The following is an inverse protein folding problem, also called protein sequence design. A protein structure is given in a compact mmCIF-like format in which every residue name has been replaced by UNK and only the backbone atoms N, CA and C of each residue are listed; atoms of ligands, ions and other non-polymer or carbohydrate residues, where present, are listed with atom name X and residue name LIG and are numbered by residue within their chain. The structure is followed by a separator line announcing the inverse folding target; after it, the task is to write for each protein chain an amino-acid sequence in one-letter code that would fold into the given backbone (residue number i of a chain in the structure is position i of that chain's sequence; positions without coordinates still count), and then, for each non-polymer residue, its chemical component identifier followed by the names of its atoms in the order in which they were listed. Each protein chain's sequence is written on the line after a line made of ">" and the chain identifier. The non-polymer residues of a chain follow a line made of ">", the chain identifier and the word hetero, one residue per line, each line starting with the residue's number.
data_IF_185177892282
#
_entry.id   IF_185177892282
#
_cell.length_a   1.000
_cell.length_b   1.000
_cell.length_c   1.000
_cell.angle_alpha   90.00
_cell.angle_beta   90.00
_cell.angle_gamma   90.00
#
_symmetry.space_group_name_H-M   'P 1'
#
loop_
_entity.id
_entity.type
_entity.pdbx_description
1 polymer ?
#
# COMPACT_ATOMS: atom_id res chain seq x y z
N UNK A 1 12.80 -1.60 19.02
CA UNK A 1 13.45 -1.69 17.59
C UNK A 1 13.15 -3.17 17.06
N UNK A 2 11.69 -4.05 16.52
CA UNK A 2 11.29 -5.92 16.59
C UNK A 2 11.55 -6.05 15.48
N UNK A 3 13.07 -7.30 15.52
CA UNK A 3 13.14 -7.92 14.49
C UNK A 3 11.91 -8.93 13.95
N UNK A 4 11.45 -8.85 12.28
CA UNK A 4 10.51 -9.12 11.75
C UNK A 4 11.35 -10.60 11.18
N UNK A 5 10.63 -12.17 11.26
CA UNK A 5 10.43 -12.90 9.79
C UNK A 5 10.38 -12.29 8.57
N UNK A 6 10.40 -12.90 7.41
CA UNK A 6 10.65 -12.90 5.92
C UNK A 6 8.91 -12.48 5.85
N UNK A 7 8.59 -11.62 5.47
CA UNK A 7 7.46 -11.23 4.47
C UNK A 7 7.35 -10.70 3.19
N UNK A 8 6.16 -10.66 2.08
CA UNK A 8 6.33 -9.57 1.15
C UNK A 8 4.79 -9.36 1.04
N UNK A 9 3.91 -9.49 1.68
CA UNK A 9 2.43 -9.21 2.32
C UNK A 9 2.05 -8.04 3.36
N UNK A 10 2.26 -7.44 3.61
CA UNK A 10 1.45 -6.62 4.39
C UNK A 10 -0.23 -6.53 4.45
N UNK A 11 -0.73 -6.63 5.62
CA UNK A 11 -2.21 -7.03 5.64
C UNK A 11 -2.51 -5.69 6.96
N UNK A 12 -3.15 -4.95 7.26
CA UNK A 12 -3.52 -3.84 7.69
C UNK A 12 -4.69 -3.45 8.42
N UNK A 13 -5.35 -3.33 9.33
CA UNK A 13 -6.33 -3.27 9.50
C UNK A 13 -6.61 -2.37 11.00
N UNK A 14 -7.70 -1.33 11.17
CA UNK A 14 -8.33 -0.88 12.26
C UNK A 14 -7.43 1.15 11.88
N UNK A 15 -7.30 1.90 12.69
CA UNK A 15 -7.30 3.31 12.89
C UNK A 15 -5.88 3.70 13.16
N UNK A 16 -4.93 4.21 12.43
CA UNK A 16 -3.38 4.46 12.50
C UNK A 16 -2.61 4.91 11.16
N UNK A 17 -1.69 4.56 11.50
CA UNK A 17 -0.60 5.25 10.06
C UNK A 17 0.59 4.54 10.16
N UNK A 18 1.38 3.99 8.88
CA UNK A 18 2.00 2.97 8.62
C UNK A 18 3.15 3.94 7.78
N UNK A 19 4.37 4.27 8.03
CA UNK A 19 5.54 4.59 7.04
C UNK A 19 6.17 3.29 6.93
N UNK A 20 6.11 2.45 5.80
CA UNK A 20 6.75 1.46 4.98
C UNK A 20 7.74 1.98 3.98
N UNK A 21 9.61 1.37 4.15
CA UNK A 21 10.28 1.70 3.63
C UNK A 21 11.21 0.68 3.46
N UNK A 22 11.62 0.33 1.81
CA UNK A 22 12.80 -0.79 1.92
C UNK A 22 14.04 -0.47 2.55
N UNK A 23 13.97 -1.90 2.77
CA UNK A 23 15.40 -1.69 3.64
C UNK A 23 16.31 -3.94 3.72
N UNK A 24 17.65 -3.24 3.69
CA UNK A 24 17.96 -4.78 3.99
C UNK A 24 17.37 -5.98 4.27
N UNK A 25 16.63 -5.56 5.36
CA UNK A 25 16.21 -6.23 6.83
C UNK A 25 15.05 -6.06 7.11
N UNK A 26 14.20 -6.40 7.16
CA UNK A 26 12.77 -6.31 7.87
C UNK A 26 13.07 -6.02 9.38
N UNK A 27 12.12 -5.29 9.61
CA UNK A 27 12.19 -4.41 11.17
C UNK A 27 10.85 -3.53 11.34
N UNK A 28 10.75 -3.60 12.63
CA UNK A 28 9.52 -2.31 13.27
C UNK A 28 9.85 -1.80 14.02
N UNK A 29 9.55 -0.21 13.96
CA UNK A 29 9.97 0.78 14.96
C UNK A 29 8.57 1.14 15.45
N UNK A 30 8.25 0.75 16.85
CA UNK A 30 7.11 1.86 17.25
C UNK A 30 7.32 3.22 17.93
N UNK A 31 6.60 4.07 17.22
CA UNK A 31 6.91 5.37 18.10
C UNK A 31 5.98 5.80 19.44
N UNK A 32 4.93 4.89 19.83
CA UNK A 32 4.08 4.65 20.65
C UNK A 32 3.98 3.42 21.65
N UNK A 33 4.54 3.39 22.65
CA UNK A 33 4.44 2.29 23.57
C UNK A 33 3.60 0.90 23.90
N UNK A 34 2.56 1.56 22.91
CA UNK A 34 1.07 0.52 23.36
C UNK A 34 0.86 -0.62 22.09
N UNK A 35 0.32 -1.47 22.79
CA UNK A 35 0.21 -2.76 22.06
C UNK A 35 -0.14 -3.06 20.44
N UNK A 36 1.04 -3.39 19.54
CA UNK A 36 0.48 -3.73 18.06
C UNK A 36 0.70 -5.52 17.89
N UNK A 37 -0.77 -5.86 17.80
CA UNK A 37 -1.11 -6.62 17.69
C UNK A 37 -0.50 -7.05 16.12
N UNK A 38 0.49 -7.82 16.54
CA UNK A 38 1.11 -8.51 15.07
C UNK A 38 1.16 -9.75 15.22
N UNK A 39 0.94 -10.50 13.81
CA UNK A 39 1.65 -11.78 13.60
C UNK A 39 2.44 -11.90 11.96
N UNK A 40 3.24 -12.57 12.16
CA UNK A 40 3.68 -13.12 10.78
C UNK A 40 3.11 -14.83 10.25
N UNK A 41 2.61 -14.91 9.22
CA UNK A 41 1.49 -16.32 8.73
C UNK A 41 2.19 -16.21 7.41
N UNK A 42 2.44 -17.27 6.35
CA UNK A 42 2.63 -17.66 5.48
C UNK A 42 3.01 -16.32 4.41
N UNK A 43 4.34 -15.62 5.14
CA UNK A 43 4.89 -14.49 4.47
C UNK A 43 3.69 -12.92 4.61
N UNK A 44 2.99 -13.35 5.56
CA UNK A 44 1.77 -12.16 5.45
C UNK A 44 2.28 -11.71 6.92
N UNK A 45 2.89 -10.29 6.69
CA UNK A 45 3.00 -9.38 8.09
C UNK A 45 1.38 -8.93 8.37
N UNK A 46 0.32 -9.52 9.91
CA UNK A 46 -0.43 -8.77 9.66
C UNK A 46 -0.53 -7.48 11.01
N UNK A 47 -1.13 -6.37 10.56
CA UNK A 47 -1.47 -5.51 11.80
C UNK A 47 -2.94 -5.24 12.04
N UNK A 48 -2.70 -5.16 13.04
CA UNK A 48 -4.08 -4.32 14.14
C UNK A 48 -3.66 -3.06 14.82
N UNK A 49 -4.21 -2.02 14.41
CA UNK A 49 -3.87 -0.65 14.36
C UNK A 49 -5.09 -0.28 15.59
N UNK A 50 -4.87 0.24 16.33
CA UNK A 50 -5.48 1.50 17.20
C UNK A 50 -5.50 2.57 17.43
N UNK A 51 -6.36 3.60 17.61
CA UNK A 51 -5.75 5.06 18.60
C UNK A 51 -4.74 5.51 17.93
N UNK A 52 -4.72 5.99 16.03
CA UNK A 52 -3.89 6.73 15.46
C UNK A 52 -2.57 6.23 16.05
N UNK A 53 -2.03 4.60 15.74
CA UNK A 53 -1.18 4.72 16.09
C UNK A 53 0.04 4.91 14.85
N UNK A 54 0.98 5.20 14.83
CA UNK A 54 2.62 5.32 14.20
C UNK A 54 3.64 4.41 14.42
N UNK A 55 3.79 3.68 12.71
CA UNK A 55 4.67 2.47 12.95
C UNK A 55 5.46 2.80 11.56
N UNK A 56 6.73 2.78 11.92
CA UNK A 56 7.87 2.72 10.95
C UNK A 56 8.29 1.26 10.67
N UNK A 57 7.77 0.95 9.21
CA UNK A 57 7.78 -0.48 8.96
C UNK A 57 9.35 -0.52 7.86
N UNK A 58 10.21 -1.00 7.84
CA UNK A 58 11.62 -1.56 7.30
C UNK A 58 11.13 -2.70 6.45
N UNK A 59 10.98 -3.01 5.29
CA UNK A 59 10.20 -4.36 4.57
C UNK A 59 12.11 -4.31 3.64
N UNK A 60 12.27 -5.85 3.83
CA UNK A 60 13.30 -6.17 2.88
C UNK A 60 12.54 -6.64 1.38
N UNK A 61 11.06 -7.17 1.32
CA UNK A 61 10.48 -7.09 0.36
C UNK A 61 9.38 -6.62 0.19
N UNK A 62 8.45 -6.23 -0.54
CA UNK A 62 7.21 -6.00 -0.14
C UNK A 62 6.12 -6.01 -1.90
N UNK A 63 5.23 -7.07 -2.16
CA UNK A 63 4.64 -7.35 -3.20
C UNK A 63 3.27 -7.12 -3.12
N UNK A 64 2.74 -7.25 -1.82
CA UNK A 64 1.12 -6.88 -1.68
C UNK A 64 1.09 -6.12 -0.36
N UNK A 65 0.23 -5.09 -0.69
CA UNK A 65 -0.58 -3.88 0.41
C UNK A 65 -1.94 -4.63 0.64
N UNK A 66 -2.92 -4.86 1.84
CA UNK A 66 -3.53 -5.02 2.04
C UNK A 66 -4.46 -4.27 2.74
N UNK A 67 -5.16 -3.26 2.74
CA UNK A 67 -5.97 -2.03 4.14
C UNK A 67 -7.18 -2.17 4.05
N UNK A 68 -7.67 -2.08 5.01
CA UNK A 68 -9.27 -2.32 5.75
C UNK A 68 -9.23 -0.79 6.77
N UNK A 69 -10.35 -0.56 6.76
CA UNK A 69 -10.98 0.47 7.54
C UNK A 69 -10.22 1.69 7.68
N UNK A 70 -10.09 2.56 8.78
CA UNK A 70 -9.19 4.23 8.33
C UNK A 70 -7.40 4.20 8.43
N UNK A 71 -6.76 3.03 8.20
CA UNK A 71 -5.48 2.63 8.04
C UNK A 71 -4.82 3.45 6.82
N UNK A 72 -4.04 4.23 7.30
CA UNK A 72 -3.40 4.98 6.36
C UNK A 72 -2.19 4.82 6.23
N UNK A 73 -1.43 4.35 4.82
CA UNK A 73 -0.02 3.24 4.13
C UNK A 73 0.49 4.08 3.34
N UNK A 74 1.77 4.67 4.02
CA UNK A 74 2.90 5.59 3.10
C UNK A 74 3.74 4.40 2.65
N UNK A 75 3.95 4.73 1.12
CA UNK A 75 5.34 3.67 0.73
C UNK A 75 6.44 4.78 0.36
N UNK A 76 7.53 4.83 0.79
CA UNK A 76 8.60 5.25 0.12
C UNK A 76 9.71 4.26 -0.38
N UNK A 77 10.20 4.83 -1.64
CA UNK A 77 11.23 4.02 -2.33
C UNK A 77 11.04 2.45 -2.48
N UNK A 78 10.35 1.93 -3.05
CA UNK A 78 9.68 0.69 -3.02
C UNK A 78 10.53 0.19 -5.20
N UNK A 79 11.63 -1.06 -5.00
CA UNK A 79 11.91 -1.86 -5.84
C UNK A 79 11.11 -3.10 -6.13
N UNK A 80 9.94 -3.45 -6.85
CA UNK A 80 9.57 -5.26 -6.70
C UNK A 80 9.34 -5.19 -8.09
N UNK A 81 9.29 -6.56 -8.50
CA UNK A 81 9.06 -7.23 -10.07
C UNK A 81 7.27 -6.69 -9.88
N UNK A 82 6.51 -6.63 -8.82
CA UNK A 82 4.72 -6.60 -9.04
C UNK A 82 4.80 -6.02 -7.39
N UNK A 83 3.89 -5.29 -7.52
CA UNK A 83 2.75 -4.40 -6.87
C UNK A 83 1.69 -4.45 -6.88
N UNK A 84 0.67 -5.17 -6.01
CA UNK A 84 -0.80 -5.39 -5.50
C UNK A 84 -1.04 -4.85 -4.49
N UNK A 85 -2.21 -3.40 -4.73
CA UNK A 85 -2.66 -2.78 -3.70
C UNK A 85 -4.24 -3.29 -3.25
N UNK A 86 -4.81 -3.44 -2.28
CA UNK A 86 -6.11 -3.76 -2.04
C UNK A 86 -6.35 -2.32 -0.78
N UNK A 87 -7.19 -1.88 -1.47
CA UNK A 87 -8.22 -0.99 -0.18
C UNK A 87 -9.41 -0.97 -0.15
N UNK A 88 -9.77 -0.97 0.84
CA UNK A 88 -11.17 -1.48 1.53
C UNK A 88 -11.68 -0.41 2.17
N UNK A 89 -13.29 0.13 2.85
CA UNK A 89 -13.33 0.72 4.13
C UNK A 89 -12.59 2.40 4.22
N UNK A 90 -12.53 2.44 3.47
CA UNK A 90 -12.00 4.19 3.53
C UNK A 90 -10.70 4.53 3.71
N UNK A 91 -9.74 2.93 3.90
CA UNK A 91 -8.30 3.17 4.15
C UNK A 91 -7.93 4.26 2.75
N UNK A 92 -6.92 3.94 3.02
CA UNK A 92 -6.00 4.92 2.38
C UNK A 92 -4.32 4.71 2.11
N UNK A 93 -3.89 4.59 0.63
CA UNK A 93 -2.47 4.15 0.73
C UNK A 93 -1.71 5.19 -0.18
N UNK A 94 -0.64 6.14 0.15
CA UNK A 94 0.28 6.52 -0.77
C UNK A 94 1.75 5.91 -1.06
N UNK A 95 2.11 5.68 -1.78
CA UNK A 95 3.16 5.26 -3.09
C UNK A 95 3.82 6.44 -3.12
N UNK A 96 5.19 6.56 -2.94
CA UNK A 96 6.21 7.69 -3.58
C UNK A 96 7.07 7.00 -4.27
N UNK A 97 7.66 6.83 -4.64
CA UNK A 97 8.74 6.65 -6.02
C UNK A 97 8.71 5.01 -6.31
N UNK A 98 7.75 4.24 -6.89
CA UNK A 98 7.87 3.03 -7.18
C UNK A 98 8.43 2.56 -8.62
N UNK A 99 9.06 1.57 -8.28
CA UNK A 99 9.85 0.73 -9.22
C UNK A 99 9.25 -0.41 -9.49
N UNK A 100 8.87 -0.84 -10.35
CA UNK A 100 7.77 -2.35 -10.60
C UNK A 100 7.59 -2.69 -11.97
N UNK A 101 7.21 -3.90 -12.53
CA UNK A 101 6.94 -4.22 -13.85
C UNK A 101 5.80 -4.30 -14.44
N UNK A 102 4.90 -4.50 -12.67
CA UNK A 102 3.59 -5.03 -13.04
C UNK A 102 3.10 -4.14 -11.36
N UNK A 103 1.51 -3.25 -11.98
CA UNK A 103 1.06 -2.73 -10.96
C UNK A 103 -0.31 -3.12 -11.09
N UNK A 104 -0.94 -3.58 -9.82
CA UNK A 104 -2.58 -3.96 -9.85
C UNK A 104 -3.19 -3.08 -8.70
N UNK A 105 -4.38 -2.92 -8.71
CA UNK A 105 -4.85 -1.97 -7.87
C UNK A 105 -6.23 -2.71 -7.61
N UNK A 106 -7.26 -2.78 -6.17
CA UNK A 106 -8.19 -2.69 -6.07
C UNK A 106 -8.79 -2.00 -5.25
N UNK A 107 -9.60 -1.12 -5.75
CA UNK A 107 -10.56 -0.12 -4.19
C UNK A 107 -11.71 -0.16 -4.37
N UNK A 108 -12.14 -0.48 -3.48
CA UNK A 108 -13.82 -0.52 -2.84
C UNK A 108 -13.58 0.47 -1.41
N UNK A 109 -15.27 1.02 -0.91
CA UNK A 109 -15.56 1.46 -0.13
C UNK A 109 -15.08 2.55 0.09
N UNK A 110 -14.91 3.66 -0.95
CA UNK A 110 -14.33 4.99 -0.63
C UNK A 110 -12.96 5.09 -0.09
N UNK A 111 -12.02 4.24 -0.33
CA UNK A 111 -10.59 4.23 -0.10
C UNK A 111 -10.17 5.14 -1.34
N UNK A 112 -8.78 5.16 -0.87
CA UNK A 112 -8.01 5.97 -2.13
C UNK A 112 -6.71 5.56 -1.87
N UNK A 113 -6.14 5.51 -3.40
CA UNK A 113 -4.59 5.30 -3.72
C UNK A 113 -3.93 6.35 -4.30
N UNK A 114 -3.10 7.25 -3.83
CA UNK A 114 -2.19 7.75 -4.58
C UNK A 114 -1.12 7.17 -4.83
N UNK A 115 -0.46 7.18 -5.84
CA UNK A 115 0.44 7.11 -6.90
C UNK A 115 1.81 8.04 -7.29
N UNK A 116 2.48 8.52 -6.78
CA UNK A 116 3.47 9.71 -6.93
C UNK A 116 4.71 9.09 -7.49
N UNK A 117 5.46 9.70 -8.67
CA UNK A 117 6.81 9.13 -9.62
C UNK A 117 6.43 7.70 -9.44
N UNK A 118 5.73 7.37 -10.59
CA UNK A 118 5.84 5.52 -11.04
C UNK A 118 7.00 5.64 -12.27
N UNK A 119 7.83 5.00 -12.05
CA UNK A 119 9.25 4.91 -12.48
C UNK A 119 9.32 4.13 -13.93
N UNK A 120 9.35 4.74 -14.99
CA UNK A 120 9.09 4.31 -16.50
C UNK A 120 8.89 2.64 -16.76
N UNK A 121 9.43 1.89 -15.90
CA UNK A 121 9.43 0.46 -16.08
C UNK A 121 8.23 -0.46 -15.64
N UNK A 122 7.40 -0.07 -15.51
CA UNK A 122 5.90 -0.27 -15.29
C UNK A 122 5.18 0.03 -16.44
N UNK A 123 5.29 -1.25 -17.39
CA UNK A 123 4.65 -1.03 -18.98
C UNK A 123 3.15 -1.40 -18.41
N UNK A 124 2.59 -1.95 -17.59
CA UNK A 124 1.13 -2.34 -17.78
C UNK A 124 0.87 -2.22 -16.18
N UNK A 125 -0.48 -1.38 -16.09
CA UNK A 125 -1.02 -1.60 -14.64
C UNK A 125 -2.59 -1.66 -14.69
N UNK A 126 -2.93 -2.37 -13.95
CA UNK A 126 -4.90 -2.84 -13.63
C UNK A 126 -5.65 -2.54 -12.74
N UNK A 127 -6.52 -1.46 -12.69
CA UNK A 127 -7.01 -1.04 -11.98
C UNK A 127 -8.74 -1.08 -11.64
N UNK A 128 -9.10 -1.83 -10.71
CA UNK A 128 -10.47 -1.97 -10.49
C UNK A 128 -10.65 -0.53 -9.09
N UNK A 129 -11.75 0.14 -9.64
CA UNK A 129 -12.46 0.84 -8.44
C UNK A 129 -13.21 1.22 -8.60
N UNK A 130 -13.89 1.15 -7.50
CA UNK A 130 -15.36 0.59 -7.05
C UNK A 130 -15.92 1.74 -5.90
N UNK A 131 -16.92 1.81 -5.91
CA UNK A 131 -17.49 2.05 -4.53
C UNK A 131 -17.50 3.76 -3.80
N UNK A 132 -17.62 4.84 -5.13
CA UNK A 132 -16.43 6.16 -4.57
C UNK A 132 -15.11 5.95 -4.01
N UNK A 133 -14.46 5.27 -4.43
CA UNK A 133 -12.98 4.93 -4.22
C UNK A 133 -12.69 6.35 -5.16
N UNK A 134 -11.22 6.14 -4.89
CA UNK A 134 -11.04 7.31 -5.58
C UNK A 134 -9.37 6.65 -5.98
N UNK A 135 -8.74 7.50 -7.62
CA UNK A 135 -6.96 6.85 -7.56
C UNK A 135 -6.68 7.54 -8.44
N UNK A 136 -5.70 8.07 -7.80
CA UNK A 136 -4.87 9.36 -8.50
C UNK A 136 -3.18 8.79 -8.67
N UNK A 137 -2.66 9.30 -9.84
CA UNK A 137 -1.43 8.78 -10.31
C UNK A 137 -1.05 10.37 -10.59
N UNK A 138 0.35 10.37 -10.44
CA UNK A 138 1.13 11.86 -10.95
C UNK A 138 2.43 10.56 -11.38
N UNK A 139 2.27 11.10 -12.82
CA UNK A 139 3.01 10.57 -14.05
C UNK A 139 3.09 9.09 -14.25
N UNK A 140 2.12 8.90 -15.88
CA UNK A 140 1.91 7.66 -16.22
C UNK A 140 2.48 7.96 -17.56
N UNK A 141 3.83 8.34 -17.71
CA UNK A 141 4.77 8.34 -18.74
C UNK A 141 5.31 7.01 -19.83
N UNK A 142 4.31 6.47 -20.31
CA UNK A 142 5.08 5.41 -21.34
C UNK A 142 4.10 4.07 -20.17
N UNK A 143 3.35 4.44 -19.62
CA UNK A 143 2.48 3.34 -18.78
C UNK A 143 1.10 2.94 -19.90
N UNK A 144 1.11 2.02 -20.13
CA UNK A 144 -0.39 0.88 -20.57
C UNK A 144 -1.61 0.73 -19.75
N UNK A 145 -2.68 1.97 -19.15
CA UNK A 145 -3.37 1.51 -18.07
C UNK A 145 -4.78 1.42 -18.67
N UNK A 146 -5.10 0.14 -17.93
CA UNK A 146 -6.63 -1.04 -17.94
C UNK A 146 -7.33 -0.06 -16.68
N UNK A 147 -8.15 0.72 -16.55
CA UNK A 147 -9.11 1.23 -15.48
C UNK A 147 -10.72 0.56 -16.00
N UNK A 148 -10.54 -0.83 -14.92
CA UNK A 148 -12.54 -0.65 -14.76
C UNK A 148 -13.12 0.29 -13.54
N UNK A 149 -13.90 0.99 -13.97
CA UNK A 149 -14.06 2.47 -13.04
C UNK A 149 -16.12 1.84 -12.38
N UNK A 150 -16.16 1.47 -11.47
CA UNK A 150 -17.31 1.71 -10.96
C UNK A 150 -18.36 2.99 -11.40
N UNK A 151 -19.82 3.04 -10.77
CA UNK A 151 -20.25 4.56 -10.82
C UNK A 151 -19.81 5.04 -9.79
N UNK A 152 -19.81 6.59 -9.86
CA UNK A 152 -19.18 7.85 -8.81
C UNK A 152 -17.84 7.23 -8.59
N UNK A 153 -16.87 5.93 -8.75
CA UNK A 153 -15.39 5.82 -7.95
C UNK A 153 -14.96 7.35 -9.30
N UNK A 154 -13.42 7.44 -8.98
CA UNK A 154 -12.95 8.82 -9.80
C UNK A 154 -11.04 7.77 -9.50
N UNK A 155 -10.88 8.21 -10.77
CA UNK A 155 -9.43 7.98 -11.80
C UNK A 155 -8.71 9.48 -11.91
N UNK A 156 -7.78 9.90 -11.69
CA UNK A 156 -7.13 11.09 -12.42
C UNK A 156 -5.58 10.26 -12.24
N UNK A 157 -5.08 11.23 -13.49
CA UNK A 157 -4.33 10.98 -14.09
C UNK A 157 -3.54 12.57 -14.27
N UNK A 158 -1.81 12.77 -13.75
CA UNK A 158 -1.53 14.36 -13.72
C UNK A 158 -0.11 14.23 -14.23
#
# INVERSE_FOLDING_TARGET
>A
VTKLGSFNTLKVKGEGTIGVMQFSESNMVFKNNEDVEMKIEDNILYLSLNNDKRIILKAKSLKNIQTEDLAYVNVYNLLTDTLKINTKDKSEVNVQSLEARYLKLKTEDKSEVHLNNINRTVPEADFEIKDKSEVTINNTRGMSISVKKGADAKYKDY
#
